data_IF_111024618012
#
_entry.id   IF_111024618012
#
_cell.length_a   1.000
_cell.length_b   1.000
_cell.length_c   1.000
_cell.angle_alpha   90.00
_cell.angle_beta   90.00
_cell.angle_gamma   90.00
#
_symmetry.space_group_name_H-M   'P 1'
#
loop_
_entity.id
_entity.type
_entity.pdbx_description
1 polymer ?
#
# COMPACT_ATOMS: atom_id res chain seq x y z
N UNK A 1 8.60 12.87 11.96
CA UNK A 1 9.33 11.83 11.30
C UNK A 1 9.29 12.20 9.70
N UNK A 2 10.48 12.20 9.08
CA UNK A 2 9.92 12.23 7.46
C UNK A 2 9.01 11.34 6.98
N UNK A 3 8.01 11.42 6.22
CA UNK A 3 6.99 10.52 5.35
C UNK A 3 7.93 10.30 4.36
N UNK A 4 7.46 9.20 3.72
CA UNK A 4 8.00 8.28 2.85
C UNK A 4 6.89 7.90 2.12
N UNK A 5 7.80 7.28 0.51
CA UNK A 5 7.01 6.82 -0.61
C UNK A 5 7.70 5.76 -1.46
N UNK A 6 7.57 4.52 -1.21
CA UNK A 6 7.89 3.63 -1.80
C UNK A 6 6.91 2.71 -2.65
N UNK A 7 8.03 2.52 -3.83
CA UNK A 7 6.99 2.06 -5.14
C UNK A 7 7.28 0.12 -4.98
N UNK A 8 5.93 -0.32 -4.61
CA UNK A 8 6.24 -2.33 -5.09
C UNK A 8 5.73 -2.87 -6.31
N UNK A 9 6.45 -3.25 -7.04
CA UNK A 9 5.73 -4.04 -8.48
C UNK A 9 5.27 -5.35 -7.31
N UNK A 10 3.81 -5.59 -8.01
CA UNK A 10 2.74 -6.31 -7.58
C UNK A 10 2.40 -7.37 -8.55
N UNK A 11 2.30 -8.83 -8.57
CA UNK A 11 1.65 -9.02 -9.52
C UNK A 11 -0.17 -9.26 -9.70
N UNK A 12 -0.67 -8.53 -8.86
CA UNK A 12 -1.98 -8.77 -8.60
C UNK A 12 -2.23 -7.79 -7.49
N UNK A 13 -2.85 -6.58 -8.00
CA UNK A 13 -2.96 -5.14 -7.04
C UNK A 13 -4.51 -5.66 -6.12
N UNK A 14 -5.27 -6.45 -6.35
CA UNK A 14 -6.51 -6.33 -5.63
C UNK A 14 -5.80 -7.64 -4.58
N UNK A 15 -5.54 -8.60 -4.90
CA UNK A 15 -4.64 -9.58 -3.55
C UNK A 15 -3.42 -8.89 -2.56
N UNK A 16 -2.88 -8.33 -3.05
CA UNK A 16 -1.97 -6.91 -2.69
C UNK A 16 -2.47 -6.47 -1.75
N UNK A 17 -3.64 -5.28 -2.21
CA UNK A 17 -4.55 -4.45 -1.34
C UNK A 17 -5.08 -5.27 -0.04
N UNK A 18 -5.98 -6.59 -0.52
CA UNK A 18 -6.42 -7.26 0.82
C UNK A 18 -5.59 -7.62 1.79
N UNK A 19 -4.36 -8.63 1.19
CA UNK A 19 -3.03 -8.75 2.31
C UNK A 19 -2.68 -7.92 3.28
N UNK A 20 -2.70 -6.47 2.68
CA UNK A 20 -2.04 -5.57 3.49
C UNK A 20 -3.59 -5.28 4.45
N UNK A 21 -4.29 -4.86 4.23
CA UNK A 21 -5.85 -5.05 5.05
C UNK A 21 -5.76 -5.89 6.14
N UNK A 22 -5.78 -7.41 5.34
CA UNK A 22 -5.62 -8.14 6.61
C UNK A 22 -4.65 -8.10 7.74
N UNK A 23 -3.69 -7.64 7.25
CA UNK A 23 -2.72 -7.82 8.10
C UNK A 23 -2.56 -5.95 8.88
N UNK A 24 -3.62 -5.55 8.84
CA UNK A 24 -4.50 -3.96 9.91
C UNK A 24 -3.84 -2.87 9.35
N UNK A 25 -2.72 -3.03 7.94
CA UNK A 25 -3.01 -1.65 7.60
C UNK A 25 -3.83 -1.30 6.79
N UNK A 26 -4.33 0.79 6.55
CA UNK A 26 -5.32 1.08 6.02
C UNK A 26 -4.55 1.21 4.46
N UNK A 27 -5.56 1.00 3.56
CA UNK A 27 -5.45 0.72 2.00
C UNK A 27 -6.26 1.63 1.49
N UNK A 28 -5.39 2.12 0.51
CA UNK A 28 -6.43 3.49 -0.48
C UNK A 28 -6.13 3.07 -2.09
N UNK A 29 -6.98 2.98 -2.68
CA UNK A 29 -7.17 2.83 -4.04
C UNK A 29 -7.66 4.27 -4.94
N UNK A 30 -6.69 4.05 -5.79
CA UNK A 30 -6.52 5.08 -6.86
C UNK A 30 -6.28 4.94 -8.53
N UNK A 31 -7.15 4.53 -8.95
CA UNK A 31 -7.29 4.20 -10.32
C UNK A 31 -6.81 2.90 -10.48
N UNK A 32 -5.86 2.54 -11.20
CA UNK A 32 -5.19 1.34 -11.37
C UNK A 32 -3.75 0.88 -10.53
N UNK A 33 -3.76 2.00 -8.82
CA UNK A 33 -2.79 1.88 -7.44
C UNK A 33 -3.83 1.76 -6.82
N UNK A 34 -3.03 1.02 -5.86
CA UNK A 34 -3.15 0.93 -3.95
C UNK A 34 -1.94 1.47 -3.63
N UNK A 35 -2.38 2.04 -2.48
CA UNK A 35 -1.38 2.65 -1.44
C UNK A 35 -2.00 2.11 -0.22
N UNK A 36 -0.51 1.03 0.90
CA UNK A 36 -1.21 0.79 2.03
C UNK A 36 0.15 1.78 2.79
N UNK A 37 -0.80 2.26 3.77
CA UNK A 37 -0.06 3.30 4.84
C UNK A 37 0.49 2.16 5.74
N UNK A 38 1.65 2.62 5.98
CA UNK A 38 2.70 2.33 7.41
C UNK A 38 2.64 2.62 8.44
N UNK A 39 2.57 2.13 9.52
CA UNK A 39 2.51 2.75 11.03
C UNK A 39 3.73 3.55 11.25
N UNK A 40 4.95 3.53 10.81
CA UNK A 40 5.88 4.72 10.53
C UNK A 40 5.82 6.02 10.14
N UNK A 41 4.72 5.81 9.24
CA UNK A 41 3.87 7.45 8.63
C UNK A 41 4.50 6.93 7.15
N UNK A 42 4.86 5.89 6.68
CA UNK A 42 5.45 6.18 5.14
C UNK A 42 4.35 5.54 3.81
N UNK A 43 4.02 5.42 2.92
CA UNK A 43 3.16 4.84 1.96
C UNK A 43 4.12 4.20 1.37
N UNK A 44 3.59 2.79 1.22
CA UNK A 44 3.66 1.98 -0.04
C UNK A 44 2.86 1.80 -0.75
N UNK A 45 3.28 1.91 -2.26
CA UNK A 45 2.34 2.08 -3.14
C UNK A 45 2.71 1.11 -4.48
N UNK A 46 1.52 0.16 -4.32
CA UNK A 46 1.23 -0.84 -4.96
C UNK A 46 1.03 -0.42 -6.37
N UNK A 47 2.19 -1.23 -7.50
CA UNK A 47 1.49 -1.06 -8.85
C UNK A 47 1.82 -2.30 -9.33
#
# INVERSE_FOLDING_TARGET
MKSFWMNLAVADLEKAGQFYEAVGFSVATFGDTKSATLPEGGNLILM
#
